data_IF_989921871148
#
_entry.id   IF_989921871148
#
_cell.length_a   1.000
_cell.length_b   1.000
_cell.length_c   1.000
_cell.angle_alpha   90.00
_cell.angle_beta   90.00
_cell.angle_gamma   90.00
#
_symmetry.space_group_name_H-M   'P 1'
#
loop_
_entity.id
_entity.type
_entity.pdbx_description
1 polymer ?
#
# COMPACT_ATOMS: atom_id res chain seq x y z
N UNK A 1 13.96 -78.41 -15.45
CA UNK A 1 12.97 -77.50 -14.76
C UNK A 1 12.82 -76.12 -15.11
N UNK A 2 11.93 -75.09 -15.59
CA UNK A 2 11.88 -74.26 -15.98
C UNK A 2 11.54 -73.34 -14.53
N UNK A 3 11.90 -71.93 -14.92
CA UNK A 3 11.58 -71.25 -14.16
C UNK A 3 10.22 -70.25 -14.54
N UNK A 4 9.37 -69.58 -13.75
CA UNK A 4 7.92 -69.31 -14.10
C UNK A 4 7.92 -67.72 -13.82
N UNK A 5 7.71 -67.34 -14.91
CA UNK A 5 7.40 -65.55 -15.15
C UNK A 5 6.81 -65.62 -14.23
N UNK A 6 6.34 -64.38 -13.71
CA UNK A 6 5.50 -63.56 -12.16
C UNK A 6 5.12 -62.52 -13.24
N UNK A 7 3.86 -61.95 -13.65
CA UNK A 7 3.63 -60.82 -14.74
C UNK A 7 3.17 -59.94 -13.66
N UNK A 8 3.62 -58.43 -13.86
CA UNK A 8 3.18 -57.58 -12.63
C UNK A 8 2.77 -56.75 -13.63
N UNK A 9 1.26 -56.51 -13.26
CA UNK A 9 0.19 -55.69 -14.02
C UNK A 9 0.83 -54.09 -13.67
N UNK A 10 0.76 -53.13 -14.29
CA UNK A 10 1.48 -51.83 -14.47
C UNK A 10 0.08 -51.10 -14.13
N UNK A 11 -0.72 -50.59 -13.13
CA UNK A 11 -1.56 -49.96 -13.11
C UNK A 11 -0.90 -48.81 -14.03
N UNK A 12 -1.93 -47.89 -15.05
CA UNK A 12 -1.44 -46.98 -15.47
C UNK A 12 -2.32 -45.74 -14.93
N UNK A 13 -1.31 -44.90 -14.14
CA UNK A 13 -2.02 -43.70 -13.36
C UNK A 13 -1.87 -42.55 -14.80
N UNK A 14 -3.37 -42.29 -14.95
CA UNK A 14 -3.27 -41.41 -15.78
C UNK A 14 -3.10 -40.13 -15.36
N UNK A 15 -2.45 -39.58 -15.45
CA UNK A 15 -1.91 -38.24 -15.18
C UNK A 15 -2.82 -37.31 -15.27
N UNK A 16 -3.94 -36.21 -14.67
CA UNK A 16 -4.86 -35.30 -14.91
C UNK A 16 -4.17 -33.84 -14.99
N UNK A 17 -4.70 -34.08 -16.54
CA UNK A 17 -4.03 -32.60 -16.74
C UNK A 17 -4.64 -31.32 -16.25
N UNK A 18 -3.66 -30.98 -15.08
CA UNK A 18 -3.83 -29.73 -14.12
C UNK A 18 -4.66 -28.59 -15.58
N UNK A 19 -5.50 -28.07 -15.02
CA UNK A 19 -6.81 -26.87 -15.86
C UNK A 19 -5.30 -25.83 -16.28
N UNK A 20 -5.55 -25.89 -17.73
CA UNK A 20 -4.31 -24.97 -18.10
C UNK A 20 -4.56 -23.33 -17.82
N UNK A 21 -3.81 -23.40 -16.59
CA UNK A 21 -3.11 -22.00 -16.25
C UNK A 21 -2.58 -21.22 -17.24
N UNK A 22 -3.49 -20.70 -18.33
CA UNK A 22 -2.71 -19.86 -18.90
C UNK A 22 -1.59 -18.80 -18.45
N UNK A 23 -0.06 -19.29 -19.25
CA UNK A 23 1.20 -18.08 -18.92
C UNK A 23 0.59 -16.92 -18.44
N UNK A 24 0.57 -16.35 -17.59
CA UNK A 24 0.78 -14.78 -17.43
C UNK A 24 2.08 -14.51 -17.65
N UNK A 25 2.15 -13.90 -19.46
CA UNK A 25 3.45 -13.12 -20.04
C UNK A 25 3.61 -12.19 -19.47
N UNK A 26 5.22 -11.75 -18.87
CA UNK A 26 5.63 -10.61 -18.19
C UNK A 26 5.36 -9.58 -19.41
N UNK A 27 4.80 -8.18 -19.24
CA UNK A 27 4.76 -7.10 -20.16
C UNK A 27 5.90 -6.16 -20.51
N UNK A 28 5.93 -5.51 -21.41
CA UNK A 28 7.53 -5.15 -21.45
C UNK A 28 7.35 -3.64 -20.38
N UNK A 29 6.61 -3.47 -19.92
CA UNK A 29 6.75 -2.22 -18.61
C UNK A 29 6.93 -2.79 -17.67
N UNK A 30 8.52 -1.84 -17.52
CA UNK A 30 9.20 -2.00 -16.01
C UNK A 30 8.58 -0.13 -15.61
N UNK A 31 8.64 -0.90 -14.58
CA UNK A 31 8.34 -0.08 -13.06
C UNK A 31 9.27 0.01 -11.77
N UNK A 32 9.81 0.76 -11.46
CA UNK A 32 10.79 1.13 -10.00
C UNK A 32 9.99 1.87 -9.52
N UNK A 33 10.39 1.38 -7.86
CA UNK A 33 10.33 2.34 -6.78
C UNK A 33 11.41 3.21 -6.05
N UNK A 34 11.09 4.75 -6.21
CA UNK A 34 11.67 5.76 -6.38
C UNK A 34 10.91 6.08 -4.55
N UNK A 35 12.25 5.97 -3.16
CA UNK A 35 11.86 6.64 -2.66
C UNK A 35 11.98 8.60 -2.46
N UNK A 36 10.62 9.09 -2.00
CA UNK A 36 10.55 9.97 -1.62
C UNK A 36 10.91 11.00 -0.25
N UNK A 37 10.28 10.45 0.44
CA UNK A 37 10.50 10.89 2.28
C UNK A 37 10.61 10.09 3.05
N UNK A 38 10.92 9.92 4.50
CA UNK A 38 10.68 9.31 5.07
C UNK A 38 10.42 10.13 6.78
N UNK A 39 10.67 9.32 7.78
CA UNK A 39 10.05 10.17 9.25
C UNK A 39 8.82 10.51 9.71
N UNK A 40 7.42 9.66 8.64
CA UNK A 40 6.42 9.61 9.00
C UNK A 40 6.23 8.06 10.21
N UNK A 41 5.02 7.76 10.88
CA UNK A 41 4.91 7.35 12.27
C UNK A 41 4.24 5.85 11.45
N UNK A 42 3.28 5.99 10.99
CA UNK A 42 1.89 5.46 9.84
C UNK A 42 0.98 5.89 9.37
N UNK A 43 1.84 6.31 8.03
CA UNK A 43 1.18 7.08 7.00
C UNK A 43 0.34 6.01 6.43
N UNK A 44 -1.61 6.72 6.23
CA UNK A 44 -2.40 5.93 5.66
C UNK A 44 -2.64 6.51 4.62
N UNK A 45 -2.48 7.44 4.54
CA UNK A 45 -3.26 8.47 3.22
C UNK A 45 -2.53 9.82 2.78
N UNK A 46 -2.19 9.56 1.19
CA UNK A 46 -1.39 11.09 0.59
C UNK A 46 -2.69 11.64 -0.13
N UNK A 47 -2.58 13.11 -0.49
CA UNK A 47 -3.10 13.84 -1.20
C UNK A 47 -2.44 14.91 -1.67
N UNK A 48 -3.09 15.81 -2.53
CA UNK A 48 -2.52 17.42 -2.74
C UNK A 48 -3.74 18.21 -2.17
N UNK A 49 -3.38 19.52 -2.22
CA UNK A 49 -4.60 20.67 -2.18
C UNK A 49 -5.21 21.02 -3.44
N UNK A 50 -4.74 20.28 -4.38
CA UNK A 50 -5.02 21.27 -5.66
C UNK A 50 -5.07 22.35 -6.02
N UNK A 51 -4.18 23.22 -4.97
CA UNK A 51 -3.75 24.79 -5.09
C UNK A 51 -2.62 25.06 -6.26
N UNK A 52 -2.19 24.04 -7.02
CA UNK A 52 -0.97 24.58 -7.79
C UNK A 52 0.42 24.19 -6.94
N UNK A 53 0.41 24.17 -5.53
CA UNK A 53 1.63 24.29 -4.98
C UNK A 53 2.54 23.19 -4.99
N UNK A 54 1.98 22.36 -5.69
CA UNK A 54 3.07 20.98 -5.90
C UNK A 54 3.47 20.15 -4.28
N UNK A 55 2.05 20.56 -2.98
CA UNK A 55 2.72 20.34 -2.01
C UNK A 55 2.18 18.89 -2.12
N UNK A 56 2.31 17.88 -1.31
CA UNK A 56 1.50 16.97 -0.94
C UNK A 56 1.52 16.69 0.70
N UNK A 57 0.49 16.06 1.07
CA UNK A 57 -0.03 16.06 2.46
C UNK A 57 -0.45 14.49 2.54
N UNK A 58 0.68 14.23 3.83
CA UNK A 58 0.73 13.03 4.15
C UNK A 58 -0.35 12.61 5.26
N UNK A 59 -1.15 12.34 5.74
CA UNK A 59 -1.90 11.31 6.72
C UNK A 59 -1.46 10.92 7.50
N UNK A 60 -0.53 10.90 9.12
CA UNK A 60 0.19 10.04 9.69
C UNK A 60 -1.11 9.43 10.44
N UNK A 61 -1.28 7.84 11.05
CA UNK A 61 -2.75 7.82 12.11
C UNK A 61 -2.05 8.27 13.44
N UNK A 62 -1.23 8.43 13.72
CA UNK A 62 -0.33 9.13 15.19
C UNK A 62 -0.91 10.59 15.25
N UNK A 63 -2.02 10.71 14.81
CA UNK A 63 -2.72 12.08 14.59
C UNK A 63 -2.15 13.46 13.67
N UNK A 64 -1.41 13.23 12.94
CA UNK A 64 -0.51 14.28 12.14
C UNK A 64 -0.61 14.37 10.69
N UNK A 65 -0.73 15.67 10.23
CA UNK A 65 -0.96 15.95 9.19
C UNK A 65 0.79 16.40 8.12
N UNK A 66 1.56 15.47 7.63
CA UNK A 66 2.96 16.35 7.01
C UNK A 66 2.86 16.49 6.09
N UNK A 67 3.48 17.85 5.74
CA UNK A 67 3.89 17.75 4.22
C UNK A 67 4.93 17.99 3.49
N UNK A 68 4.92 16.95 2.31
CA UNK A 68 6.57 16.76 1.53
C UNK A 68 6.24 18.30 0.42
N UNK A 69 7.09 18.90 0.51
CA UNK A 69 7.70 19.99 -0.71
C UNK A 69 8.86 19.81 -1.05
N UNK A 70 9.56 19.60 -2.85
CA UNK A 70 10.34 19.54 -3.06
C UNK A 70 10.99 18.02 -2.69
N UNK A 71 10.70 17.14 -2.68
CA UNK A 71 10.87 15.64 -2.26
C UNK A 71 11.59 15.64 -0.58
N UNK A 72 11.04 16.19 0.12
CA UNK A 72 11.19 16.21 1.66
C UNK A 72 9.96 17.08 2.29
N UNK A 73 9.99 16.15 3.26
CA UNK A 73 8.85 16.36 4.35
C UNK A 73 9.29 17.40 5.28
N UNK A 74 8.83 18.49 6.00
CA UNK A 74 8.48 19.29 6.33
C UNK A 74 8.33 19.41 8.15
N UNK A 75 9.33 20.27 8.65
CA UNK A 75 9.83 19.80 9.73
C UNK A 75 8.78 20.22 10.68
N UNK A 76 7.62 21.23 10.49
CA UNK A 76 5.95 21.56 11.27
C UNK A 76 5.18 21.03 10.72
N UNK A 77 4.12 20.08 10.96
CA UNK A 77 3.22 19.32 10.27
C UNK A 77 1.77 20.58 9.42
N UNK A 78 0.91 20.23 8.92
CA UNK A 78 0.00 21.22 8.34
C UNK A 78 -0.84 20.88 9.71
N UNK A 79 -0.93 19.87 10.32
CA UNK A 79 -2.08 19.77 11.48
C UNK A 79 -1.41 18.48 12.39
N UNK A 80 -2.07 19.30 13.46
CA UNK A 80 -1.19 18.16 14.86
C UNK A 80 -2.46 17.96 15.78
N UNK A 81 -3.41 16.64 15.63
CA UNK A 81 -4.28 16.62 16.60
C UNK A 81 -4.28 16.07 17.59
N UNK A 82 -2.95 15.10 17.38
CA UNK A 82 -2.62 13.85 18.32
C UNK A 82 -3.29 13.97 19.64
N UNK A 83 -3.06 14.95 20.40
CA UNK A 83 -3.61 15.27 21.78
C UNK A 83 -5.35 15.17 21.85
N UNK A 84 -5.70 15.12 20.70
CA UNK A 84 -7.67 14.92 20.94
C UNK A 84 -7.81 13.23 20.29
N UNK A 85 -6.93 12.39 20.26
CA UNK A 85 -6.83 11.05 19.51
C UNK A 85 -6.65 10.38 20.63
N UNK A 86 -7.49 8.86 21.20
CA UNK A 86 -6.69 7.90 22.22
C UNK A 86 -5.94 7.56 21.34
N UNK A 87 -5.22 6.60 23.08
CA UNK A 87 -3.82 6.24 22.67
C UNK A 87 -4.40 5.07 21.78
N UNK A 88 -3.11 4.61 20.81
CA UNK A 88 -2.94 3.85 19.79
C UNK A 88 -2.84 2.69 20.43
N UNK A 89 -3.07 1.15 19.90
CA UNK A 89 -2.87 -0.21 20.49
C UNK A 89 -1.63 -0.39 19.73
N UNK A 90 -0.66 -1.31 19.71
CA UNK A 90 0.52 -1.49 18.84
C UNK A 90 -0.21 -2.86 18.22
N UNK A 91 -0.57 -2.77 17.12
CA UNK A 91 -1.15 -3.93 16.28
C UNK A 91 -2.09 -3.63 15.61
N UNK A 92 -3.30 -3.98 15.26
CA UNK A 92 -4.35 -3.73 14.03
C UNK A 92 -5.17 -3.08 14.97
N UNK A 93 -5.07 -1.71 14.69
CA UNK A 93 -5.91 -0.70 15.22
C UNK A 93 -6.11 -0.01 13.94
N UNK A 94 -7.43 0.34 13.81
CA UNK A 94 -8.04 1.33 12.74
C UNK A 94 -8.93 2.78 13.28
N UNK A 95 -8.07 3.18 14.54
CA UNK A 95 -8.76 4.17 15.11
C UNK A 95 -7.76 5.29 14.47
N UNK A 96 -7.70 6.74 15.07
CA UNK A 96 -6.46 7.35 14.80
C UNK A 96 -6.99 8.42 13.64
N UNK A 97 -6.44 9.09 13.09
CA UNK A 97 -6.44 9.85 12.05
C UNK A 97 -6.35 9.42 10.69
N UNK A 98 -7.36 9.21 9.90
CA UNK A 98 -7.74 7.96 9.03
C UNK A 98 -7.79 8.88 7.30
N UNK A 99 -8.00 10.01 7.08
CA UNK A 99 -8.43 10.74 5.86
C UNK A 99 -8.29 12.12 6.59
N UNK A 100 -8.23 12.80 5.07
CA UNK A 100 -8.34 14.59 5.08
C UNK A 100 -8.79 14.52 3.62
N UNK A 101 -9.43 15.58 3.21
CA UNK A 101 -10.50 16.37 2.20
C UNK A 101 -9.98 17.55 1.86
N UNK A 102 -9.02 18.33 0.78
CA UNK A 102 -9.23 19.23 0.64
C UNK A 102 -10.90 20.29 -0.10
N UNK A 103 -10.92 21.20 0.12
CA UNK A 103 -12.40 21.26 -0.66
C UNK A 103 -11.95 22.03 -1.81
N UNK A 104 -12.47 21.76 -2.95
CA UNK A 104 -12.04 22.15 -4.67
C UNK A 104 -11.56 23.41 -4.89
N UNK A 105 -12.27 24.48 -3.50
CA UNK A 105 -11.72 25.91 -3.50
C UNK A 105 -10.86 26.67 -2.48
N UNK A 106 -10.06 25.02 -1.83
CA UNK A 106 -9.42 25.44 -0.88
C UNK A 106 -8.66 26.72 -0.73
N UNK A 107 -7.89 27.01 -2.50
CA UNK A 107 -6.59 28.19 -2.19
C UNK A 107 -7.43 29.56 -1.33
N UNK A 108 -9.08 29.53 -1.73
CA UNK A 108 -9.74 31.18 -1.66
C UNK A 108 -10.61 30.46 -0.68
N UNK A 109 -10.75 29.56 0.14
CA UNK A 109 -11.47 29.51 1.35
C UNK A 109 -11.47 28.56 2.58
N UNK A 110 -9.99 28.05 2.56
CA UNK A 110 -9.02 27.48 3.25
C UNK A 110 -9.70 26.25 4.17
N UNK A 111 -10.89 25.79 3.52
CA UNK A 111 -11.67 24.61 3.88
C UNK A 111 -11.07 23.30 3.71
N UNK A 112 -10.91 21.82 4.37
CA UNK A 112 -10.09 20.73 4.69
C UNK A 112 -10.82 19.69 5.45
#
# INVERSE_FOLDING_TARGET
MSPRALTAAGMSLSAMAAPCVGQITLGSVEIDLKLVSTGMTAPVFLTHAGDGSGRLFVVDQAGKIWVIQNGQRLAMPFLDISGLLPTLSMGFDERGLLGLAFHPDYENNGRF
#
